data_IF_816746343521
#
_entry.id   IF_816746343521
#
_cell.length_a   1.000
_cell.length_b   1.000
_cell.length_c   1.000
_cell.angle_alpha   90.00
_cell.angle_beta   90.00
_cell.angle_gamma   90.00
#
_symmetry.space_group_name_H-M   'P 1'
#
loop_
_entity.id
_entity.type
_entity.pdbx_description
1 polymer ?
#
# COMPACT_ATOMS: atom_id res chain seq x y z
N UNK A 1 13.44 5.23 6.71
CA UNK A 1 12.57 3.51 7.20
C UNK A 1 11.93 3.60 8.31
N UNK A 2 10.37 2.71 7.87
CA UNK A 2 9.38 2.70 9.00
C UNK A 2 9.07 1.13 9.14
N UNK A 3 8.65 0.70 10.58
CA UNK A 3 7.64 -0.44 10.38
C UNK A 3 6.59 -0.29 11.13
N UNK A 4 5.39 -0.43 10.82
CA UNK A 4 4.30 -0.47 11.97
C UNK A 4 3.67 -1.66 11.91
N UNK A 5 3.49 -1.86 13.25
CA UNK A 5 2.70 -3.37 13.05
C UNK A 5 1.39 -3.01 13.72
N UNK A 6 -0.15 -3.05 13.41
CA UNK A 6 -1.23 -3.02 13.63
C UNK A 6 -2.00 -4.09 14.06
N UNK A 7 -2.62 -4.16 15.29
CA UNK A 7 -3.82 -5.32 15.76
C UNK A 7 -5.40 -4.52 15.29
N UNK A 8 -5.94 -5.07 14.80
CA UNK A 8 -7.58 -4.79 14.68
C UNK A 8 -8.29 -5.53 15.44
N UNK A 9 -9.38 -5.02 15.11
CA UNK A 9 -10.17 -5.73 16.39
C UNK A 9 -11.20 -7.48 16.65
N UNK A 10 -10.76 -7.56 15.86
CA UNK A 10 -10.88 -8.72 15.19
C UNK A 10 -9.27 -9.64 15.68
N UNK A 11 -8.71 -9.48 16.03
CA UNK A 11 -6.91 -10.04 16.38
C UNK A 11 -6.29 -10.15 15.14
N UNK A 12 -6.76 -9.96 13.59
CA UNK A 12 -5.95 -10.01 12.66
C UNK A 12 -4.81 -8.58 12.90
N UNK A 13 -3.58 -9.28 12.44
CA UNK A 13 -2.59 -8.44 12.19
C UNK A 13 -2.21 -7.82 10.72
N UNK A 14 -1.57 -6.66 10.86
CA UNK A 14 -1.26 -5.94 9.93
C UNK A 14 0.51 -5.50 9.92
N UNK A 15 1.38 -5.66 9.04
CA UNK A 15 2.44 -5.14 8.65
C UNK A 15 2.82 -4.09 8.12
N UNK A 16 3.05 -2.63 7.81
CA UNK A 16 3.72 -1.86 6.88
C UNK A 16 5.00 -1.74 7.14
N UNK A 17 5.75 -1.80 6.22
CA UNK A 17 7.27 -1.80 6.02
C UNK A 17 7.43 -0.41 4.68
N UNK A 18 8.28 0.65 5.41
CA UNK A 18 8.04 1.91 4.36
C UNK A 18 9.50 2.56 4.31
N UNK A 19 9.98 2.46 3.04
CA UNK A 19 11.61 3.15 3.07
C UNK A 19 11.37 4.22 2.18
N UNK A 20 11.99 5.19 2.15
CA UNK A 20 12.23 6.54 0.91
C UNK A 20 13.68 5.92 -0.03
N UNK A 21 13.85 4.92 -0.11
CA UNK A 21 15.49 4.67 -0.65
C UNK A 21 15.23 3.25 -0.66
N UNK A 22 14.84 2.76 -2.11
CA UNK A 22 15.54 1.45 -2.81
C UNK A 22 15.99 1.87 -3.90
N UNK A 23 17.38 0.89 -4.19
CA UNK A 23 18.31 0.92 -5.28
C UNK A 23 17.78 0.49 -6.84
N UNK A 24 16.64 -0.48 -6.45
CA UNK A 24 16.36 -1.40 -7.80
C UNK A 24 14.82 -0.48 -8.33
N UNK A 25 14.22 0.14 -7.21
CA UNK A 25 12.80 1.22 -7.76
C UNK A 25 11.99 1.30 -7.21
N UNK A 26 10.70 1.49 -7.47
CA UNK A 26 9.70 1.62 -6.21
C UNK A 26 8.57 0.20 -6.08
N UNK A 27 8.96 0.02 -5.10
CA UNK A 27 8.07 -0.82 -4.63
C UNK A 27 7.01 -0.85 -3.73
N UNK A 28 5.87 -1.47 -4.27
CA UNK A 28 4.33 -1.27 -3.80
C UNK A 28 3.43 -2.55 -3.94
N UNK A 29 3.59 -3.26 -2.81
CA UNK A 29 2.86 -4.63 -2.69
C UNK A 29 2.16 -4.41 -1.65
N UNK A 30 1.34 -5.33 -1.72
CA UNK A 30 0.34 -5.40 -0.33
C UNK A 30 0.07 -7.40 -0.33
N UNK A 31 0.33 -8.01 0.73
CA UNK A 31 -0.28 -9.40 1.07
C UNK A 31 -1.25 -9.97 1.76
N UNK A 32 -1.86 -10.76 1.93
CA UNK A 32 -3.27 -11.12 2.42
C UNK A 32 -3.24 -13.02 2.79
N UNK A 33 -2.49 -12.94 3.98
CA UNK A 33 -2.10 -14.32 4.21
C UNK A 33 -3.72 -14.83 5.21
N UNK A 34 -4.32 -15.91 4.93
CA UNK A 34 -5.48 -16.51 5.05
C UNK A 34 -5.26 -17.82 5.59
N UNK A 35 -6.25 -18.28 6.57
CA UNK A 35 -6.12 -20.22 6.53
C UNK A 35 -6.78 -20.50 5.20
N UNK A 36 -6.94 -20.59 4.56
CA UNK A 36 -7.19 -21.06 3.09
C UNK A 36 -6.25 -20.54 2.05
N UNK A 37 -5.66 -19.35 2.20
CA UNK A 37 -4.75 -19.41 1.07
C UNK A 37 -4.00 -17.83 0.97
N UNK A 38 -3.20 -17.33 0.47
CA UNK A 38 -2.17 -15.96 0.29
C UNK A 38 -2.45 -15.61 -0.66
N UNK A 39 -2.62 -13.97 -1.14
CA UNK A 39 -2.83 -13.48 -1.88
C UNK A 39 -1.60 -12.26 -2.07
N UNK A 40 -1.39 -11.86 -2.84
CA UNK A 40 -0.14 -11.05 -3.49
C UNK A 40 -0.86 -9.64 -4.36
N UNK A 41 -0.11 -8.66 -4.55
CA UNK A 41 -0.79 -7.66 -5.19
C UNK A 41 0.64 -7.03 -5.55
N UNK A 42 0.84 -6.73 -6.80
CA UNK A 42 2.78 -5.88 -6.53
C UNK A 42 3.57 -6.55 -6.95
N UNK A 43 3.50 -7.82 -6.85
CA UNK A 43 4.82 -9.12 -6.83
C UNK A 43 3.97 -9.06 -8.38
N UNK A 44 5.04 -8.77 -9.56
CA UNK A 44 5.51 -9.31 -11.20
C UNK A 44 6.54 -8.66 -11.43
N UNK A 45 7.01 -8.78 -12.83
CA UNK A 45 8.37 -9.04 -13.57
C UNK A 45 8.80 -7.39 -13.37
N UNK A 46 8.20 -6.62 -12.81
CA UNK A 46 8.80 -5.05 -12.98
C UNK A 46 8.74 -4.23 -11.24
N UNK A 47 8.60 -5.61 -10.58
CA UNK A 47 8.74 -5.66 -8.86
C UNK A 47 10.56 -5.04 -8.61
N UNK A 48 10.91 -4.38 -7.81
CA UNK A 48 11.89 -3.88 -7.41
C UNK A 48 12.64 -5.22 -6.95
N UNK A 49 12.76 -6.24 -6.86
CA UNK A 49 13.59 -7.43 -6.51
C UNK A 49 14.14 -8.67 -6.88
N UNK A 50 15.06 -8.62 -6.38
CA UNK A 50 16.00 -10.13 -7.15
C UNK A 50 15.74 -11.13 -6.10
N UNK A 51 14.97 -12.26 -6.54
CA UNK A 51 14.81 -13.44 -5.80
C UNK A 51 16.18 -14.28 -5.98
N UNK A 52 16.64 -14.69 -4.47
CA UNK A 52 17.92 -15.50 -4.47
C UNK A 52 17.95 -16.58 -4.85
N UNK A 53 16.65 -18.06 -5.49
CA UNK A 53 16.35 -18.79 -6.11
C UNK A 53 16.72 -18.65 -7.49
N UNK A 54 17.79 -20.02 -7.80
CA UNK A 54 18.51 -20.47 -8.65
C UNK A 54 17.31 -19.94 -9.77
N UNK A 55 16.48 -20.04 -10.32
CA UNK A 55 15.47 -19.84 -11.32
C UNK A 55 14.39 -18.65 -11.20
N UNK A 56 14.44 -17.88 -10.31
CA UNK A 56 13.69 -16.63 -9.50
C UNK A 56 14.00 -15.75 -10.44
N UNK A 57 12.96 -14.85 -10.32
CA UNK A 57 13.13 -13.58 -11.07
C UNK A 57 14.46 -12.34 -10.52
N UNK A 58 15.46 -12.22 -11.81
CA UNK A 58 15.92 -11.10 -11.52
C UNK A 58 15.37 -9.39 -11.71
N UNK A 59 15.65 -8.37 -10.76
CA UNK A 59 15.02 -7.16 -10.80
C UNK A 59 15.58 -6.48 -11.94
N UNK A 60 15.04 -5.93 -13.29
CA UNK A 60 15.93 -5.89 -14.57
C UNK A 60 15.60 -4.32 -13.93
N UNK A 61 15.82 -3.67 -15.41
CA UNK A 61 15.91 -2.28 -16.54
C UNK A 61 14.27 -1.57 -16.41
N UNK A 62 13.86 -2.55 -16.26
CA UNK A 62 12.15 -2.62 -16.75
C UNK A 62 11.34 -2.53 -15.36
N UNK A 63 12.09 -2.71 -14.06
CA UNK A 63 11.92 -2.47 -12.83
C UNK A 63 11.03 -0.71 -12.80
N UNK A 64 9.57 -1.23 -11.46
CA UNK A 64 9.02 0.19 -11.44
C UNK A 64 10.20 1.39 -10.95
N UNK A 65 10.36 2.73 -11.84
CA UNK A 65 11.03 3.68 -11.33
C UNK A 65 10.62 4.88 -10.46
N UNK A 66 8.82 4.45 -9.87
CA UNK A 66 8.66 5.56 -9.74
C UNK A 66 6.55 5.34 -9.48
N UNK A 67 6.45 5.93 -8.44
CA UNK A 67 4.90 6.34 -8.28
C UNK A 67 3.97 6.81 -9.72
N UNK A 68 4.57 7.31 -10.36
CA UNK A 68 3.82 8.10 -11.30
C UNK A 68 3.75 6.92 -12.82
N UNK A 69 4.79 5.96 -13.06
CA UNK A 69 4.51 4.52 -13.92
C UNK A 69 4.08 3.67 -13.31
N UNK A 70 4.34 3.46 -11.65
CA UNK A 70 3.59 2.32 -10.86
C UNK A 70 1.67 2.37 -11.37
N UNK A 71 1.52 3.59 -11.00
CA UNK A 71 -0.16 3.97 -10.77
C UNK A 71 -0.50 4.79 -12.11
N UNK A 72 -0.01 4.82 -13.26
CA UNK A 72 -0.29 5.64 -14.55
C UNK A 72 -1.75 4.63 -15.14
N UNK A 73 -2.01 3.82 -14.95
CA UNK A 73 -3.40 3.20 -15.02
C UNK A 73 -4.58 3.72 -13.83
N UNK A 74 -4.03 3.77 -12.83
CA UNK A 74 -4.92 3.80 -11.49
C UNK A 74 -5.21 5.79 -11.45
N UNK A 75 -4.45 6.21 -12.28
CA UNK A 75 -4.51 7.72 -12.35
C UNK A 75 -5.86 8.05 -13.31
N UNK A 76 -5.29 7.25 -14.59
CA UNK A 76 -6.29 7.18 -15.67
C UNK A 76 -7.82 7.18 -15.20
N UNK A 77 -7.79 5.68 -14.19
CA UNK A 77 -8.70 5.46 -14.07
C UNK A 77 -9.74 6.15 -12.75
N UNK A 78 -9.08 6.61 -12.00
CA UNK A 78 -9.44 7.54 -11.06
C UNK A 78 -10.09 9.15 -11.50
N UNK A 79 -9.23 9.78 -12.45
CA UNK A 79 -9.88 11.04 -12.96
C UNK A 79 -10.99 10.26 -13.74
N UNK A 80 -11.56 9.03 -14.91
CA UNK A 80 -12.73 9.14 -15.15
C UNK A 80 -13.77 8.47 -14.34
N UNK A 81 -13.43 8.32 -13.39
CA UNK A 81 -14.30 7.98 -11.70
C UNK A 81 -14.59 9.44 -11.47
N UNK A 82 -13.69 10.52 -11.48
CA UNK A 82 -14.65 11.25 -10.76
C UNK A 82 -14.99 12.23 -12.16
N UNK A 83 -14.79 12.05 -12.93
CA UNK A 83 -16.07 13.00 -14.27
C UNK A 83 -17.23 12.28 -14.05
N UNK A 84 -17.56 10.77 -13.82
CA UNK A 84 -18.79 10.25 -13.50
C UNK A 84 -19.18 10.85 -12.58
N UNK A 85 -18.69 11.24 -11.27
CA UNK A 85 -19.12 11.31 -9.88
C UNK A 85 -19.72 13.06 -10.41
N UNK A 86 -18.64 13.47 -11.04
CA UNK A 86 -19.10 15.37 -11.13
C UNK A 86 -20.67 15.35 -11.92
N UNK A 87 -20.63 14.46 -12.96
CA UNK A 87 -21.75 14.32 -14.11
C UNK A 87 -23.08 13.72 -13.48
N UNK A 88 -22.79 13.02 -12.26
CA UNK A 88 -23.90 12.51 -11.33
C UNK A 88 -24.22 11.42 -11.77
N UNK A 89 -23.39 10.49 -12.39
CA UNK A 89 -23.92 8.87 -12.91
C UNK A 89 -22.82 8.42 -12.25
N UNK A 90 -22.14 8.54 -11.13
CA UNK A 90 -21.65 7.80 -9.85
C UNK A 90 -21.65 8.04 -8.68
N UNK A 91 -21.76 7.47 -7.95
CA UNK A 91 -21.50 7.77 -6.56
C UNK A 91 -19.82 7.73 -6.21
N UNK A 92 -19.43 8.49 -5.40
CA UNK A 92 -18.21 8.88 -5.01
C UNK A 92 -17.61 7.68 -4.45
N UNK A 93 -16.51 6.47 -5.06
CA UNK A 93 -16.21 5.41 -4.09
C UNK A 93 -15.45 5.78 -2.77
N UNK A 94 -14.64 7.32 -3.22
CA UNK A 94 -13.64 7.35 -2.04
C UNK A 94 -13.98 8.37 -1.27
N UNK A 95 -15.50 8.77 -0.55
CA UNK A 95 -15.54 9.60 0.43
C UNK A 95 -14.71 10.04 1.48
N UNK A 96 -15.04 11.33 1.65
CA UNK A 96 -13.85 11.68 3.16
C UNK A 96 -14.24 11.35 4.09
N UNK A 97 -14.90 10.38 4.67
CA UNK A 97 -14.94 9.55 5.97
C UNK A 97 -14.16 8.42 6.01
N UNK A 98 -13.60 7.66 4.88
CA UNK A 98 -12.77 6.63 4.65
C UNK A 98 -10.98 7.29 4.72
N UNK A 99 -11.14 8.35 4.06
CA UNK A 99 -9.96 8.66 3.74
C UNK A 99 -9.08 9.39 5.99
N UNK A 100 -10.50 9.40 6.39
CA UNK A 100 -10.36 10.29 8.14
C UNK A 100 -9.56 9.04 8.98
N UNK A 101 -10.32 7.93 8.86
CA UNK A 101 -9.81 7.12 9.02
C UNK A 101 -8.28 6.13 9.21
N UNK A 102 -7.79 6.80 7.80
CA UNK A 102 -6.53 6.75 7.61
C UNK A 102 -5.40 7.42 8.26
N UNK A 103 -6.05 9.08 7.83
CA UNK A 103 -5.30 9.84 8.65
C UNK A 103 -4.99 9.53 10.48
N UNK A 104 -6.15 9.24 10.71
CA UNK A 104 -6.40 8.78 12.86
C UNK A 104 -5.22 7.64 12.66
N UNK A 105 -5.06 6.54 11.96
CA UNK A 105 -4.17 5.56 12.25
C UNK A 105 -2.59 6.42 11.72
N UNK A 106 -2.33 7.47 10.89
CA UNK A 106 -1.13 7.89 11.06
C UNK A 106 -0.77 8.44 11.44
N UNK A 107 -1.83 9.77 12.79
CA UNK A 107 -1.18 10.23 13.83
C UNK A 107 -1.33 9.46 14.94
N UNK A 108 -2.06 8.04 15.29
CA UNK A 108 -2.00 7.26 16.40
C UNK A 108 -0.25 6.90 16.11
N UNK A 109 0.40 6.38 14.67
CA UNK A 109 1.52 5.86 14.80
C UNK A 109 2.37 6.48 15.22
N UNK A 110 1.75 8.01 14.71
CA UNK A 110 3.12 8.86 14.92
C UNK A 110 3.75 9.22 16.56
N UNK A 111 2.28 9.43 17.39
CA UNK A 111 1.98 9.09 18.94
C UNK A 111 2.34 7.93 19.47
N UNK A 112 2.84 7.05 19.01
CA UNK A 112 3.23 5.58 19.22
C UNK A 112 4.54 5.57 19.32
N UNK A 113 5.15 5.99 17.76
CA UNK A 113 6.75 6.41 17.69
C UNK A 113 7.45 7.46 18.45
N UNK A 114 6.27 8.42 19.08
CA UNK A 114 7.22 9.14 20.13
C UNK A 114 7.16 8.84 21.53
N UNK A 115 5.50 8.15 21.63
CA UNK A 115 5.80 7.07 23.01
C UNK A 115 6.82 6.50 23.44
N UNK A 116 6.78 5.92 22.17
CA UNK A 116 7.69 3.88 22.04
C UNK A 116 6.51 3.01 22.96
N UNK A 117 5.04 3.24 22.80
CA UNK A 117 3.84 2.37 23.01
C UNK A 117 3.20 1.98 22.47
N UNK A 118 2.39 1.07 22.07
CA UNK A 118 1.10 0.74 21.45
C UNK A 118 -0.03 2.24 21.54
N UNK A 119 -0.35 2.29 20.80
CA UNK A 119 -1.82 3.51 20.79
C UNK A 119 -2.99 2.97 20.48
N UNK A 120 -4.13 2.97 21.28
CA UNK A 120 -5.02 2.41 20.46
C UNK A 120 -5.80 4.08 19.69
N UNK A 121 -6.77 3.41 18.77
CA UNK A 121 -7.05 3.81 17.76
C UNK A 121 -8.52 3.80 18.17
N UNK A 122 -9.54 4.96 18.62
CA UNK A 122 -10.89 5.03 19.07
C UNK A 122 -11.80 5.40 17.99
#
# INVERSE_FOLDING_TARGET
TAVVLLRFASGTLATLTGGRRDGLGYDHRIEVIGSRDALVVGLDERTPLTSLEPSGPVSGPGAYRGFAERFAHAYAAEVAAFVEVVAGRAANPSPVRDSMLSLALANACERSRAAKLPVRVT
#
